data_IF_272367885954
#
_entry.id   IF_272367885954
#
_cell.length_a   1.000
_cell.length_b   1.000
_cell.length_c   1.000
_cell.angle_alpha   90.00
_cell.angle_beta   90.00
_cell.angle_gamma   90.00
#
_symmetry.space_group_name_H-M   'P 1'
#
loop_
_entity.id
_entity.type
_entity.pdbx_description
1 polymer ?
#
# COMPACT_ATOMS: atom_id res chain seq x y z
N UNK A 1 32.04 -13.03 -26.12
CA UNK A 1 31.44 -12.76 -24.81
C UNK A 1 30.30 -12.70 -24.55
N UNK A 2 29.55 -13.76 -23.97
CA UNK A 2 28.37 -14.19 -23.43
C UNK A 2 27.54 -12.90 -23.17
N UNK A 3 26.15 -12.65 -24.02
CA UNK A 3 25.80 -11.98 -23.14
C UNK A 3 25.19 -12.09 -22.01
N UNK A 4 24.84 -11.61 -20.41
CA UNK A 4 24.84 -11.87 -19.21
C UNK A 4 23.05 -11.93 -19.44
N UNK A 5 23.10 -13.80 -18.75
CA UNK A 5 21.53 -13.30 -18.76
C UNK A 5 20.77 -12.82 -17.90
N UNK A 6 19.39 -12.00 -18.10
CA UNK A 6 18.58 -10.84 -18.01
C UNK A 6 18.19 -11.07 -16.59
N UNK A 7 18.50 -12.75 -16.12
CA UNK A 7 17.85 -13.07 -14.77
C UNK A 7 19.27 -12.81 -13.94
N UNK A 8 20.36 -13.11 -14.31
CA UNK A 8 21.51 -12.70 -13.62
C UNK A 8 22.60 -11.99 -14.11
N UNK A 9 22.56 -10.77 -14.07
CA UNK A 9 23.84 -9.73 -14.41
C UNK A 9 24.68 -9.15 -14.06
N UNK A 10 25.43 -8.45 -14.09
CA UNK A 10 26.82 -8.29 -12.62
C UNK A 10 26.49 -6.94 -11.73
N UNK A 11 26.65 -6.87 -10.54
CA UNK A 11 26.08 -6.17 -9.34
C UNK A 11 26.58 -4.23 -9.58
N UNK A 12 25.36 -4.04 -10.32
CA UNK A 12 25.16 -2.84 -11.02
C UNK A 12 24.80 -1.59 -10.15
N UNK A 13 24.97 -1.39 -9.43
CA UNK A 13 25.26 -0.74 -7.86
C UNK A 13 26.25 -0.24 -7.77
N UNK A 14 27.16 -0.51 -8.25
CA UNK A 14 28.32 -0.21 -7.90
C UNK A 14 29.47 -0.13 -9.29
N UNK A 15 28.34 0.70 -10.02
CA UNK A 15 29.38 0.56 -11.55
C UNK A 15 30.17 1.84 -11.58
N UNK A 16 31.05 1.94 -12.40
CA UNK A 16 31.68 3.10 -13.08
C UNK A 16 31.42 3.08 -14.38
N UNK A 17 30.43 2.29 -14.95
CA UNK A 17 29.48 2.40 -16.34
C UNK A 17 28.29 3.05 -16.66
N UNK A 18 27.45 4.17 -16.64
CA UNK A 18 26.31 4.82 -16.24
C UNK A 18 25.60 3.94 -17.94
N UNK A 19 25.98 3.85 -19.08
CA UNK A 19 25.25 2.91 -20.18
C UNK A 19 24.89 2.00 -19.51
N UNK A 20 25.24 0.89 -19.00
CA UNK A 20 24.97 -0.52 -18.56
C UNK A 20 24.07 -0.17 -17.03
N UNK A 21 23.78 0.75 -16.23
CA UNK A 21 22.92 0.88 -15.58
C UNK A 21 21.32 1.40 -16.01
N UNK A 22 21.95 2.20 -16.76
CA UNK A 22 20.36 2.73 -18.35
C UNK A 22 20.24 1.54 -19.01
N UNK A 23 20.75 0.75 -19.51
CA UNK A 23 20.11 -0.58 -20.06
C UNK A 23 19.10 -1.64 -19.19
N UNK A 24 19.63 -1.68 -18.10
CA UNK A 24 19.44 -2.46 -17.39
C UNK A 24 17.79 -1.51 -16.83
N UNK A 25 17.94 -0.52 -16.12
CA UNK A 25 16.54 0.19 -15.85
C UNK A 25 16.00 -0.10 -17.11
N UNK A 26 15.85 0.16 -18.61
CA UNK A 26 15.39 -0.27 -19.24
C UNK A 26 14.24 -1.57 -19.80
N UNK A 27 15.49 -2.37 -19.51
CA UNK A 27 14.78 -3.49 -19.67
C UNK A 27 13.73 -3.97 -18.70
N UNK A 28 14.66 -3.97 -17.06
CA UNK A 28 13.68 -3.82 -16.32
C UNK A 28 12.09 -3.62 -15.82
N UNK A 29 11.84 -2.27 -16.58
CA UNK A 29 10.40 -1.50 -16.71
C UNK A 29 10.20 -2.43 -18.10
N UNK A 30 10.17 -2.21 -19.42
CA UNK A 30 9.82 -3.37 -20.37
C UNK A 30 9.35 -4.79 -19.85
N UNK A 31 10.22 -5.74 -19.33
CA UNK A 31 9.89 -6.69 -19.13
C UNK A 31 9.05 -6.98 -18.20
N UNK A 32 8.80 -6.24 -17.17
CA UNK A 32 7.26 -6.23 -16.00
C UNK A 32 6.29 -5.38 -16.56
N UNK A 33 6.44 -4.41 -17.22
CA UNK A 33 5.45 -3.39 -17.67
C UNK A 33 5.28 -3.35 -19.17
N UNK A 34 6.09 -3.78 -20.14
CA UNK A 34 6.08 -3.46 -21.78
C UNK A 34 4.44 -3.66 -21.95
N UNK A 35 3.35 -4.66 -21.65
CA UNK A 35 1.86 -5.18 -22.10
C UNK A 35 1.08 -3.99 -21.56
N UNK A 36 1.49 -3.49 -20.28
CA UNK A 36 0.42 -2.59 -19.84
C UNK A 36 1.10 -0.95 -20.41
N UNK A 37 2.42 -0.91 -20.85
CA UNK A 37 2.88 0.13 -21.90
C UNK A 37 2.37 0.33 -22.91
N UNK A 38 1.84 -0.91 -23.79
CA UNK A 38 1.17 -0.77 -25.39
C UNK A 38 -0.17 -0.52 -25.00
N UNK A 39 -1.10 -1.25 -23.52
CA UNK A 39 -2.41 -0.73 -23.47
C UNK A 39 -2.86 0.38 -23.24
N UNK A 40 -1.87 0.88 -22.27
CA UNK A 40 -1.95 2.53 -21.97
C UNK A 40 -1.02 3.41 -22.08
N UNK A 41 -0.20 3.88 -23.34
CA UNK A 41 0.95 4.46 -23.85
C UNK A 41 0.77 5.88 -23.27
N UNK A 42 -0.53 6.41 -22.79
CA UNK A 42 -0.67 7.82 -22.01
C UNK A 42 -0.66 7.76 -20.67
N UNK A 43 -1.17 6.69 -20.48
CA UNK A 43 -0.66 6.64 -18.56
C UNK A 43 0.16 6.62 -18.39
N UNK A 44 1.12 5.69 -18.93
CA UNK A 44 2.56 5.38 -18.63
C UNK A 44 3.71 6.92 -19.20
N UNK A 45 3.06 7.46 -20.17
CA UNK A 45 4.33 8.89 -20.35
C UNK A 45 3.92 9.73 -19.05
N UNK A 46 2.65 9.90 -18.91
CA UNK A 46 2.10 10.50 -17.47
C UNK A 46 2.75 9.71 -16.20
N UNK A 47 3.30 8.68 -15.88
CA UNK A 47 3.65 8.40 -15.06
C UNK A 47 5.75 8.31 -15.17
N UNK A 48 5.94 8.03 -16.47
CA UNK A 48 7.34 8.57 -16.78
C UNK A 48 7.74 9.99 -16.11
N UNK A 49 6.83 10.98 -16.66
CA UNK A 49 7.04 12.50 -16.12
C UNK A 49 6.87 12.77 -14.40
N UNK A 50 5.93 11.82 -14.07
CA UNK A 50 6.36 11.71 -12.78
C UNK A 50 7.08 11.23 -11.65
N UNK A 51 7.52 10.54 -12.49
CA UNK A 51 8.83 10.02 -12.02
C UNK A 51 10.44 10.43 -12.22
N UNK A 52 10.32 11.25 -13.28
CA UNK A 52 11.32 12.41 -13.67
C UNK A 52 11.34 13.63 -12.33
N UNK A 53 10.14 14.05 -12.04
CA UNK A 53 10.34 15.00 -11.26
C UNK A 53 11.26 15.25 -10.36
N UNK A 54 12.07 14.17 -9.34
CA UNK A 54 12.50 14.04 -8.59
C UNK A 54 13.20 12.80 -8.38
N UNK A 55 14.00 12.54 -7.57
CA UNK A 55 14.93 10.83 -7.38
C UNK A 55 14.07 10.41 -6.34
N UNK A 56 13.01 11.15 -5.63
CA UNK A 56 12.40 10.23 -4.57
C UNK A 56 10.82 9.83 -5.57
N UNK A 57 10.22 10.60 -6.19
CA UNK A 57 9.55 10.28 -6.91
C UNK A 57 10.28 8.91 -8.04
N UNK A 58 11.15 8.84 -8.53
CA UNK A 58 11.68 7.13 -9.12
C UNK A 58 12.02 6.81 -8.58
N UNK A 59 12.63 6.52 -7.37
CA UNK A 59 12.48 5.38 -6.70
C UNK A 59 10.90 5.45 -6.26
N UNK A 60 10.14 5.92 -5.87
CA UNK A 60 8.83 5.29 -5.36
C UNK A 60 7.99 4.83 -6.25
N UNK A 61 8.49 5.20 -7.84
CA UNK A 61 7.78 4.32 -9.08
C UNK A 61 8.14 3.41 -9.38
N UNK A 62 9.46 3.03 -9.18
CA UNK A 62 10.68 2.30 -9.53
C UNK A 62 10.73 0.67 -8.39
N UNK A 63 9.79 0.38 -7.44
CA UNK A 63 9.85 -0.69 -6.70
C UNK A 63 10.61 -1.94 -7.18
N UNK A 64 10.35 -2.55 -8.55
CA UNK A 64 10.48 -3.58 -9.05
C UNK A 64 12.12 -3.48 -9.80
N UNK A 65 12.51 -2.48 -9.99
CA UNK A 65 14.23 -2.16 -9.57
C UNK A 65 14.60 -2.23 -8.69
N UNK A 66 14.41 -1.78 -7.34
CA UNK A 66 15.09 -1.78 -6.07
C UNK A 66 14.65 -3.16 -5.85
N UNK A 67 13.93 -3.94 -5.76
CA UNK A 67 13.95 -5.41 -5.28
C UNK A 67 14.93 -6.08 -6.27
N UNK A 68 15.23 -5.51 -7.70
CA UNK A 68 15.75 -6.89 -8.46
C UNK A 68 17.28 -6.44 -7.97
N UNK A 69 17.69 -5.63 -7.49
CA UNK A 69 18.97 -4.74 -7.14
C UNK A 69 18.85 -5.48 -5.57
N UNK A 70 18.37 -5.44 -5.02
CA UNK A 70 18.13 -6.52 -3.51
C UNK A 70 18.56 -7.55 -3.45
N UNK A 71 17.75 -8.23 -4.41
CA UNK A 71 17.69 -9.76 -4.58
C UNK A 71 19.25 -10.58 -5.12
N UNK A 72 19.97 -9.82 -5.90
CA UNK A 72 21.76 -9.89 -6.17
C UNK A 72 22.32 -9.68 -5.29
N UNK A 73 21.86 -9.07 -3.76
CA UNK A 73 22.72 -9.03 -2.81
C UNK A 73 22.36 -9.65 -1.77
N UNK A 74 21.20 -10.94 -1.79
CA UNK A 74 20.54 -11.29 -0.98
C UNK A 74 21.19 -12.10 0.44
N UNK A 75 22.30 -13.28 -0.60
CA UNK A 75 23.00 -14.09 -0.01
C UNK A 75 23.72 -13.26 1.09
N UNK A 76 24.49 -12.18 0.66
CA UNK A 76 25.23 -11.09 1.25
C UNK A 76 24.51 -10.96 2.29
N UNK A 77 23.21 -10.90 2.87
CA UNK A 77 22.82 -10.29 3.85
C UNK A 77 22.67 -10.84 5.06
N UNK A 78 23.56 -9.71 6.40
CA UNK A 78 24.38 -10.72 7.14
C UNK A 78 22.72 -10.87 8.27
N UNK A 79 21.97 -10.09 7.94
CA UNK A 79 20.70 -10.50 9.34
C UNK A 79 20.07 -11.63 8.88
N UNK A 80 20.18 -12.28 7.22
CA UNK A 80 19.48 -13.56 7.04
C UNK A 80 20.48 -15.01 6.84
N UNK A 81 21.62 -14.88 7.07
CA UNK A 81 22.48 -15.99 7.42
C UNK A 81 21.90 -16.80 8.39
N UNK A 82 21.92 -16.66 9.43
CA UNK A 82 21.40 -17.47 10.65
C UNK A 82 20.08 -17.64 10.89
N UNK A 83 19.36 -17.34 10.08
CA UNK A 83 17.44 -17.14 10.17
C UNK A 83 17.01 -17.26 8.77
N UNK A 84 16.87 -18.71 8.39
CA UNK A 84 15.70 -18.64 7.18
C UNK A 84 14.67 -18.45 7.35
N UNK A 85 14.27 -18.07 8.48
CA UNK A 85 12.47 -17.37 9.12
C UNK A 85 12.29 -16.35 8.42
N UNK A 86 13.44 -15.45 8.95
CA UNK A 86 14.06 -14.00 8.86
C UNK A 86 13.65 -13.53 7.11
N UNK A 87 14.10 -14.38 5.88
CA UNK A 87 13.79 -14.56 4.60
C UNK A 87 12.27 -14.50 4.01
N UNK A 88 11.24 -14.95 4.99
CA UNK A 88 10.05 -15.72 4.66
C UNK A 88 8.59 -15.06 5.54
N UNK A 89 8.54 -13.82 5.35
CA UNK A 89 7.44 -12.60 6.73
C UNK A 89 7.17 -12.26 5.76
N UNK A 90 5.83 -11.99 6.00
CA UNK A 90 4.87 -10.70 5.14
C UNK A 90 5.94 -8.90 5.34
N UNK A 91 6.01 -8.49 4.79
CA UNK A 91 6.87 -7.85 3.96
C UNK A 91 5.85 -6.73 3.14
N UNK A 92 5.52 -5.36 3.31
CA UNK A 92 4.82 -4.34 2.70
C UNK A 92 5.00 -4.29 1.71
N UNK A 93 6.42 -4.55 1.13
CA UNK A 93 6.84 -4.45 -0.55
C UNK A 93 6.77 -3.15 -0.93
N UNK A 94 6.25 -2.29 -0.54
CA UNK A 94 6.57 -0.31 -1.07
C UNK A 94 6.52 0.08 0.35
N UNK A 95 7.15 -0.06 1.24
CA UNK A 95 7.47 0.91 2.55
C UNK A 95 8.32 1.86 2.46
N UNK A 96 8.16 2.79 2.22
CA UNK A 96 8.66 4.40 2.18
C UNK A 96 7.85 5.70 2.85
N UNK A 97 8.46 6.65 2.96
CA UNK A 97 8.41 7.58 3.76
C UNK A 97 6.60 8.55 3.67
N UNK A 98 6.15 8.26 1.80
CA UNK A 98 5.25 8.44 1.97
C UNK A 98 3.66 7.58 1.81
N UNK A 99 4.25 6.30 2.15
CA UNK A 99 3.17 5.30 2.72
C UNK A 99 2.46 4.88 3.91
N UNK A 100 2.67 6.11 4.56
CA UNK A 100 1.74 6.50 6.52
C UNK A 100 1.35 7.33 5.80
N UNK A 101 0.04 6.93 6.74
CA UNK A 101 -0.99 7.69 7.31
C UNK A 101 -1.96 7.69 8.25
N UNK A 102 -3.07 8.60 8.02
CA UNK A 102 -4.68 7.85 8.75
C UNK A 102 -5.27 6.65 8.10
N UNK A 103 -5.98 6.34 8.80
CA UNK A 103 -6.95 5.69 8.74
C UNK A 103 -8.36 5.41 9.99
N UNK A 104 -9.48 4.98 9.47
CA UNK A 104 -10.37 4.55 10.54
C UNK A 104 -10.40 3.39 10.59
N UNK A 105 -10.39 2.67 11.80
CA UNK A 105 -10.60 1.18 11.86
C UNK A 105 -11.57 0.68 12.18
N UNK A 106 -11.94 -0.63 12.26
CA UNK A 106 -13.59 -1.25 12.29
C UNK A 106 -14.44 -0.97 13.28
N UNK A 107 -13.35 -0.13 14.92
CA UNK A 107 -14.39 0.25 15.35
C UNK A 107 -14.30 2.12 15.67
N UNK A 108 -14.31 2.48 14.57
CA UNK A 108 -14.63 3.79 14.52
C UNK A 108 -13.21 4.72 15.04
N UNK A 109 -12.15 4.36 15.40
CA UNK A 109 -11.01 4.94 16.05
C UNK A 109 -9.98 5.03 14.80
N UNK A 110 -9.50 6.44 14.72
CA UNK A 110 -8.64 7.29 13.62
C UNK A 110 -7.06 6.64 14.26
N UNK A 111 -6.58 6.03 13.63
CA UNK A 111 -4.69 5.92 13.74
C UNK A 111 -4.00 5.66 12.76
N UNK A 112 -2.59 6.16 13.28
CA UNK A 112 -1.77 6.17 11.98
C UNK A 112 -1.48 4.45 11.94
N UNK A 113 -0.49 4.50 10.61
CA UNK A 113 -0.05 3.30 10.32
C UNK A 113 0.15 2.82 8.69
N UNK A 114 1.16 2.33 8.27
CA UNK A 114 1.21 2.00 7.12
C UNK A 114 -0.32 1.96 6.24
N UNK A 115 0.01 2.57 5.01
CA UNK A 115 -0.99 2.54 3.74
C UNK A 115 -0.73 1.61 2.40
N UNK A 116 -1.62 1.32 1.45
CA UNK A 116 -1.61 0.52 0.40
C UNK A 116 -0.73 -0.75 0.13
N UNK A 117 -1.30 -1.99 0.63
CA UNK A 117 -0.54 -3.85 0.65
C UNK A 117 -0.95 -3.75 -0.86
N UNK A 118 -0.85 -3.11 -1.55
CA UNK A 118 -0.51 -3.96 -3.29
C UNK A 118 0.20 -4.47 -3.72
N UNK A 119 1.84 -4.20 -3.42
CA UNK A 119 2.86 -4.28 -3.28
C UNK A 119 3.16 -5.76 -1.76
N UNK A 120 2.25 -5.73 -1.13
CA UNK A 120 2.56 -6.57 -0.28
C UNK A 120 2.69 -8.21 -0.56
N UNK A 121 3.65 -8.93 0.15
CA UNK A 121 4.38 -10.25 -0.53
C UNK A 121 4.94 -10.73 0.92
N UNK A 122 5.52 -12.19 0.55
CA UNK A 122 5.87 -12.73 1.68
C UNK A 122 8.03 -12.85 1.06
N UNK A 123 8.93 -11.93 1.90
CA UNK A 123 9.75 -11.64 1.90
C UNK A 123 11.00 -11.43 2.65
N UNK A 124 12.23 -11.01 2.83
CA UNK A 124 13.19 -10.56 3.80
C UNK A 124 12.42 -9.31 4.21
N UNK A 125 12.59 -9.34 5.89
CA UNK A 125 12.37 -8.04 6.54
C UNK A 125 13.02 -7.12 6.24
N UNK A 126 14.31 -7.61 5.91
CA UNK A 126 15.78 -6.44 5.43
C UNK A 126 15.20 -5.60 4.60
N UNK A 127 13.87 -5.93 3.83
CA UNK A 127 13.86 -5.57 2.17
C UNK A 127 13.14 -4.18 2.60
N UNK A 128 12.07 -4.20 3.83
CA UNK A 128 11.49 -2.87 3.96
C UNK A 128 12.26 -2.34 4.92
N UNK A 129 13.37 -2.61 5.61
CA UNK A 129 13.82 -1.59 6.47
C UNK A 129 14.90 -0.54 5.31
N UNK A 130 15.57 -1.22 4.41
CA UNK A 130 16.13 -0.34 3.52
C UNK A 130 15.20 0.26 2.48
N UNK A 131 14.19 -0.11 2.31
CA UNK A 131 13.45 0.32 1.54
C UNK A 131 13.17 1.82 2.13
N UNK A 132 12.27 1.64 3.09
CA UNK A 132 11.75 2.48 4.57
C UNK A 132 13.50 3.78 4.43
N UNK A 133 14.43 3.40 4.82
CA UNK A 133 15.73 3.74 5.19
C UNK A 133 15.89 4.45 4.04
N UNK A 134 15.86 4.32 2.78
CA UNK A 134 16.47 4.83 1.43
C UNK A 134 15.62 6.07 1.11
N UNK A 135 14.54 5.56 1.24
CA UNK A 135 12.94 6.63 0.94
C UNK A 135 13.28 8.14 1.90
N UNK A 136 13.59 7.88 3.15
CA UNK A 136 13.42 9.07 4.38
C UNK A 136 15.10 9.27 3.71
N UNK A 137 16.66 9.02 3.46
CA UNK A 137 17.41 9.47 2.70
C UNK A 137 17.48 10.51 1.55
N UNK A 138 16.13 10.27 0.88
CA UNK A 138 15.93 10.59 -0.01
C UNK A 138 15.16 12.11 0.01
N UNK A 139 14.11 12.29 0.88
CA UNK A 139 13.22 12.72 1.31
C UNK A 139 13.84 14.16 1.98
N UNK A 140 14.88 13.67 2.78
CA UNK A 140 15.93 14.39 3.73
C UNK A 140 16.81 15.59 2.88
N UNK A 141 17.60 14.47 2.06
CA UNK A 141 18.42 15.13 1.11
C UNK A 141 18.05 16.23 0.21
N UNK A 142 16.84 15.83 -0.03
CA UNK A 142 16.03 17.38 -1.18
C UNK A 142 15.61 18.42 -0.09
N UNK A 143 15.69 18.04 1.13
CA UNK A 143 15.05 19.09 2.18
C UNK A 143 16.45 19.69 2.76
N UNK A 144 17.80 19.45 1.94
CA UNK A 144 19.30 19.82 2.10
C UNK A 144 20.10 19.85 3.55
N UNK A 145 19.62 18.63 3.99
CA UNK A 145 19.97 18.13 5.50
C UNK A 145 21.26 17.23 4.94
N UNK A 146 22.40 17.59 5.92
CA UNK A 146 23.66 16.86 6.07
C UNK A 146 23.70 15.74 5.68
N UNK A 147 24.59 14.53 5.70
CA UNK A 147 24.91 13.29 5.77
C UNK A 147 24.75 13.12 7.53
N UNK A 148 25.08 13.99 8.31
CA UNK A 148 25.13 13.40 9.40
C UNK A 148 23.50 13.72 10.21
N UNK A 149 22.84 14.10 9.82
CA UNK A 149 21.94 14.91 10.15
C UNK A 149 20.54 13.57 9.23
N UNK A 150 20.66 13.25 8.28
CA UNK A 150 20.58 11.97 7.38
C UNK A 150 20.65 10.88 8.61
N UNK A 151 21.56 10.39 8.79
CA UNK A 151 21.91 9.24 9.52
C UNK A 151 21.84 8.89 10.92
N UNK A 152 21.39 10.77 11.56
CA UNK A 152 20.73 10.81 12.74
C UNK A 152 19.22 10.44 12.67
N UNK A 153 18.35 10.73 11.25
CA UNK A 153 17.18 10.27 11.21
C UNK A 153 17.20 9.28 10.92
N UNK A 154 17.88 8.67 9.92
CA UNK A 154 18.05 7.04 9.88
C UNK A 154 17.71 6.16 11.05
N UNK A 155 18.76 6.39 11.89
CA UNK A 155 19.33 6.19 13.26
C UNK A 155 17.93 6.09 13.94
N UNK A 156 17.60 7.32 14.03
CA UNK A 156 16.18 7.64 14.98
C UNK A 156 14.89 6.24 14.69
N UNK A 157 14.78 5.93 13.38
CA UNK A 157 13.57 5.25 12.83
C UNK A 157 14.34 3.59 13.29
N UNK A 158 15.58 2.92 12.94
CA UNK A 158 15.71 1.91 13.06
C UNK A 158 15.79 1.56 14.92
N UNK A 159 16.12 2.21 15.50
CA UNK A 159 16.50 2.09 16.75
C UNK A 159 14.49 2.01 17.30
N UNK A 160 13.77 2.58 17.13
CA UNK A 160 12.37 2.89 17.23
C UNK A 160 11.62 1.31 16.71
N UNK A 161 12.20 0.89 15.17
CA UNK A 161 11.45 -0.32 15.06
C UNK A 161 12.30 -1.44 15.73
N UNK A 162 13.18 -0.87 15.99
CA UNK A 162 13.86 -2.20 16.84
C UNK A 162 13.43 -2.60 18.63
N UNK A 163 12.85 -1.00 19.09
CA UNK A 163 12.86 -1.54 20.34
C UNK A 163 11.47 -1.80 20.34
N UNK A 164 10.30 -1.14 19.22
CA UNK A 164 9.31 -1.84 19.24
C UNK A 164 8.65 -3.38 19.17
N UNK A 165 9.81 -4.09 18.46
CA UNK A 165 9.77 -5.38 18.07
C UNK A 165 10.12 -6.01 19.51
N UNK A 166 11.19 -5.46 20.01
CA UNK A 166 11.70 -6.08 21.48
C UNK A 166 10.84 -5.64 22.56
N UNK A 167 9.78 -4.54 22.61
CA UNK A 167 9.04 -4.67 23.36
C UNK A 167 7.93 -6.10 23.00
N UNK A 168 7.69 -6.08 22.52
CA UNK A 168 6.48 -6.98 21.43
C UNK A 168 7.52 -8.81 21.79
N UNK A 169 8.09 -8.59 21.63
CA UNK A 169 9.45 -9.76 22.33
C UNK A 169 8.89 -9.84 23.94
N UNK A 170 8.73 -9.14 24.44
CA UNK A 170 8.65 -9.31 25.96
C UNK A 170 7.13 -9.78 26.33
N UNK A 171 6.44 -9.26 25.90
CA UNK A 171 4.69 -8.78 26.17
C UNK A 171 3.59 -8.38 24.98
N UNK A 172 3.68 -9.49 24.08
CA UNK A 172 3.22 -9.42 22.98
C UNK A 172 1.67 -9.27 22.98
N UNK A 173 0.97 -9.63 24.40
CA UNK A 173 -0.32 -9.14 24.43
C UNK A 173 -0.28 -7.45 24.93
N UNK A 174 1.04 -6.79 25.51
CA UNK A 174 0.59 -5.65 25.64
C UNK A 174 0.96 -4.33 24.67
N UNK A 175 1.84 -5.00 23.50
CA UNK A 175 2.19 -3.68 23.09
C UNK A 175 1.47 -3.75 21.17
N UNK A 176 0.40 -4.42 21.37
CA UNK A 176 -0.38 -4.16 19.94
C UNK A 176 -1.29 -3.08 20.41
N UNK A 177 -1.15 -1.70 20.46
CA UNK A 177 -1.64 -0.91 20.74
C UNK A 177 -1.55 0.31 19.41
N UNK A 178 -2.51 0.56 18.58
CA UNK A 178 -2.74 1.19 17.39
C UNK A 178 -2.11 2.81 17.54
N UNK A 179 -1.45 3.38 16.84
CA UNK A 179 -0.90 4.48 16.99
C UNK A 179 -1.75 5.75 16.71
N UNK A 180 -2.41 6.20 18.23
CA UNK A 180 -3.65 7.37 18.59
C UNK A 180 -2.68 8.49 18.84
N UNK A 181 -4.39 9.44 18.86
CA UNK A 181 -4.41 10.28 18.98
C UNK A 181 -3.80 10.72 20.74
N UNK A 182 -4.02 9.79 21.27
CA UNK A 182 -3.85 9.73 22.77
C UNK A 182 -2.52 8.89 23.38
N UNK A 183 -1.34 8.50 21.83
CA UNK A 183 -0.17 7.91 22.59
C UNK A 183 0.92 8.32 21.66
N UNK A 184 0.46 9.57 20.58
CA UNK A 184 1.59 10.09 20.12
C UNK A 184 1.61 11.65 20.23
N UNK A 185 2.70 12.35 19.40
CA UNK A 185 3.03 13.96 19.70
C UNK A 185 3.36 14.38 18.40
N UNK A 186 3.54 15.74 18.68
CA UNK A 186 4.06 16.29 17.38
C UNK A 186 3.27 16.18 15.67
N UNK A 187 3.90 15.86 14.93
CA UNK A 187 3.75 16.59 13.22
C UNK A 187 2.47 15.39 13.23
N UNK A 188 2.42 14.13 13.51
CA UNK A 188 1.41 12.62 13.78
C UNK A 188 0.39 13.02 14.59
N UNK A 189 0.59 13.31 15.53
CA UNK A 189 -0.73 13.97 16.33
C UNK A 189 -1.63 14.67 15.73
N UNK A 190 -1.26 15.89 15.27
CA UNK A 190 -1.60 17.05 14.67
C UNK A 190 -2.43 16.15 13.13
N UNK A 191 -1.27 15.69 12.51
CA UNK A 191 -2.29 14.79 11.27
C UNK A 191 -3.92 13.49 11.60
N UNK A 192 -2.97 13.59 13.30
CA UNK A 192 -4.57 12.61 13.21
C UNK A 192 -5.93 13.34 13.94
N UNK A 193 -5.34 14.46 14.48
CA UNK A 193 -6.49 15.69 14.67
C UNK A 193 -6.93 16.38 13.72
N UNK A 194 -6.73 16.55 12.44
CA UNK A 194 -6.72 17.52 11.52
C UNK A 194 -7.51 16.58 10.55
N UNK A 195 -7.44 15.02 10.59
CA UNK A 195 -7.87 13.94 10.24
C UNK A 195 -9.64 13.67 10.86
N UNK A 196 -9.48 13.64 12.15
CA UNK A 196 -11.01 14.17 12.56
C UNK A 196 -11.76 14.80 12.27
N UNK A 197 -11.80 16.07 11.34
CA UNK A 197 -12.12 17.55 11.26
C UNK A 197 -13.06 16.91 10.37
N UNK A 198 -12.75 15.75 9.03
CA UNK A 198 -13.85 15.07 8.12
C UNK A 198 -15.03 14.50 8.76
N UNK A 199 -15.69 14.87 7.95
CA UNK A 199 -17.48 14.48 8.21
C UNK A 199 -17.32 13.54 6.75
N UNK A 200 -18.30 12.14 7.53
CA UNK A 200 -18.55 10.98 6.32
C UNK A 200 -19.37 11.63 5.20
N UNK A 201 -20.62 12.40 5.71
CA UNK A 201 -21.29 13.30 4.76
C UNK A 201 -20.55 14.16 4.08
N UNK A 202 -19.70 14.95 4.64
CA UNK A 202 -18.82 15.87 3.72
C UNK A 202 -18.05 15.04 2.61
N UNK A 203 -17.34 13.93 3.15
CA UNK A 203 -17.12 12.93 2.17
C UNK A 203 -17.84 11.96 0.82
N UNK A 204 -18.97 12.02 1.46
CA UNK A 204 -19.72 11.43 0.18
C UNK A 204 -20.52 12.38 -0.69
N UNK A 205 -20.64 14.22 -0.22
CA UNK A 205 -20.66 14.61 -0.91
C UNK A 205 -20.24 15.25 -2.09
N UNK A 206 -18.85 15.15 -1.70
CA UNK A 206 -17.71 15.14 -2.22
C UNK A 206 -17.69 14.37 -3.87
N UNK A 207 -18.56 13.13 -4.05
CA UNK A 207 -18.40 12.07 -4.79
C UNK A 207 -19.55 11.73 -5.22
N UNK A 208 -20.74 12.57 -4.88
CA UNK A 208 -21.98 11.69 -4.85
C UNK A 208 -23.16 12.90 -4.68
N UNK A 209 -24.25 12.82 -5.60
CA UNK A 209 -25.39 13.84 -5.33
C UNK A 209 -26.80 12.74 -5.11
N UNK A 210 -27.38 13.68 -4.67
CA UNK A 210 -28.92 12.97 -4.20
C UNK A 210 -29.69 13.19 -5.31
N UNK A 211 -30.37 12.07 -6.17
CA UNK A 211 -31.36 12.30 -7.26
C UNK A 211 -32.15 11.26 -6.84
N UNK A 212 -33.67 12.08 -6.95
CA UNK A 212 -34.65 11.13 -6.70
C UNK A 212 -34.59 10.16 -5.31
N UNK A 213 -34.38 11.06 -4.48
CA UNK A 213 -34.47 10.44 -2.91
C UNK A 213 -33.49 9.32 -2.77
N UNK A 214 -32.68 8.99 -3.87
CA UNK A 214 -31.19 8.32 -3.45
C UNK A 214 -30.05 9.18 -3.91
N UNK A 215 -29.06 8.48 -3.17
CA UNK A 215 -27.50 9.47 -3.46
C UNK A 215 -27.20 8.59 -4.57
N UNK A 216 -26.65 8.80 -5.40
CA UNK A 216 -25.61 8.18 -6.79
C UNK A 216 -24.21 9.13 -6.94
N UNK A 217 -23.56 8.34 -7.88
CA UNK A 217 -22.29 9.44 -8.04
C UNK A 217 -22.04 10.36 -8.95
N UNK A 218 -21.75 11.65 -8.82
CA UNK A 218 -21.81 12.91 -9.82
C UNK A 218 -20.27 11.86 -10.89
N UNK A 219 -20.95 11.96 -12.29
CA UNK A 219 -20.01 11.82 -13.13
C UNK A 219 -19.14 12.46 -13.60
N UNK A 220 -17.86 12.47 -14.40
CA UNK A 220 -16.85 13.10 -14.51
C UNK A 220 -16.24 12.66 -15.62
N UNK A 221 -15.07 13.18 -16.30
CA UNK A 221 -14.21 12.49 -17.15
C UNK A 221 -13.35 11.43 -16.51
N UNK A 222 -13.27 11.22 -15.67
CA UNK A 222 -12.35 10.34 -15.04
C UNK A 222 -13.61 9.21 -13.83
N UNK A 223 -14.99 9.66 -14.04
CA UNK A 223 -16.08 8.67 -13.57
C UNK A 223 -17.18 8.72 -14.11
N UNK A 224 -17.27 7.09 -15.35
CA UNK A 224 -17.81 7.01 -15.70
C UNK A 224 -19.27 5.65 -15.37
N UNK A 225 -20.03 5.95 -16.27
CA UNK A 225 -20.73 4.64 -16.18
C UNK A 225 -20.27 3.55 -16.59
N UNK A 226 -20.60 2.26 -16.17
CA UNK A 226 -20.25 0.57 -16.84
C UNK A 226 -21.25 0.54 -17.67
N UNK A 227 -20.78 -0.63 -18.19
CA UNK A 227 -21.87 -0.71 -19.45
C UNK A 227 -22.80 -1.82 -18.49
N UNK A 228 -23.88 -2.68 -18.85
CA UNK A 228 -25.02 -3.03 -18.28
C UNK A 228 -24.40 -4.65 -17.87
N UNK A 229 -23.32 -5.26 -19.13
CA UNK A 229 -22.27 -6.49 -18.85
C UNK A 229 -21.63 -6.28 -17.35
N UNK A 230 -20.79 -5.19 -18.02
CA UNK A 230 -19.98 -4.72 -16.70
C UNK A 230 -20.83 -4.42 -15.26
N UNK A 231 -21.90 -4.14 -15.11
CA UNK A 231 -22.53 -3.97 -14.16
C UNK A 231 -22.82 -5.02 -13.73
N UNK A 232 -23.49 -5.89 -14.17
CA UNK A 232 -23.60 -7.44 -13.92
C UNK A 232 -23.15 -8.42 -13.17
N UNK A 233 -21.57 -8.28 -13.89
CA UNK A 233 -20.16 -9.02 -13.72
C UNK A 233 -20.02 -8.48 -12.20
N UNK A 234 -20.09 -7.21 -12.09
CA UNK A 234 -19.07 -6.42 -11.01
C UNK A 234 -20.78 -6.80 -9.48
N UNK A 235 -22.03 -6.68 -9.84
CA UNK A 235 -23.37 -7.56 -9.07
C UNK A 235 -22.60 -8.87 -8.48
N UNK A 236 -22.28 -9.56 -9.38
CA UNK A 236 -21.82 -10.87 -9.23
C UNK A 236 -20.76 -11.21 -8.33
N UNK A 237 -19.54 -10.20 -8.59
CA UNK A 237 -18.69 -10.05 -8.20
C UNK A 237 -18.57 -9.54 -6.46
N UNK A 238 -19.79 -8.52 -6.31
CA UNK A 238 -19.77 -7.77 -5.17
C UNK A 238 -20.49 -9.27 -3.95
N UNK A 239 -21.30 -10.22 -4.44
CA UNK A 239 -21.57 -11.34 -3.90
C UNK A 239 -21.06 -12.28 -3.04
N UNK A 240 -20.01 -12.32 -4.44
CA UNK A 240 -18.70 -13.34 -4.00
C UNK A 240 -17.48 -12.92 -2.41
N UNK A 241 -17.97 -11.56 -2.94
CA UNK A 241 -16.73 -10.53 -2.13
C UNK A 241 -17.83 -10.59 -0.65
N UNK A 242 -18.97 -10.29 -0.79
CA UNK A 242 -19.20 -10.32 0.65
C UNK A 242 -19.61 -11.20 1.13
N UNK A 243 -19.49 -13.16 0.49
CA UNK A 243 -19.42 -14.29 1.48
C UNK A 243 -17.59 -14.21 1.85
N UNK A 244 -16.91 -13.46 1.36
CA UNK A 244 -15.29 -13.48 2.21
C UNK A 244 -15.17 -12.84 3.46
N UNK A 245 -16.40 -12.37 3.67
CA UNK A 245 -16.34 -10.83 5.01
C UNK A 245 -16.40 -12.10 6.17
N UNK A 246 -16.05 -12.10 7.01
CA UNK A 246 -15.98 -13.23 8.02
C UNK A 246 -17.41 -13.26 8.88
N UNK A 247 -17.75 -14.22 9.40
CA UNK A 247 -19.76 -14.06 9.86
C UNK A 247 -19.57 -12.81 10.88
N UNK A 248 -18.78 -12.91 11.68
CA UNK A 248 -18.80 -12.09 12.84
C UNK A 248 -18.51 -10.76 12.57
N UNK A 249 -18.35 -10.38 11.58
CA UNK A 249 -17.93 -8.98 10.72
C UNK A 249 -18.63 -8.45 9.60
N UNK A 250 -20.10 -9.98 9.75
CA UNK A 250 -21.07 -9.36 8.31
C UNK A 250 -21.87 -7.97 9.19
N UNK A 251 -22.04 -6.92 8.14
CA UNK A 251 -23.84 -6.18 8.69
C UNK A 251 -24.49 -6.94 8.27
N UNK A 252 -25.82 -5.81 8.99
CA UNK A 252 -27.18 -6.47 8.61
C UNK A 252 -27.47 -6.81 6.78
N UNK A 253 -28.50 -7.65 6.40
CA UNK A 253 -28.45 -8.14 4.96
C UNK A 253 -28.89 -6.80 3.82
N UNK A 254 -29.46 -5.53 4.36
CA UNK A 254 -29.90 -4.41 4.18
C UNK A 254 -28.71 -3.56 4.11
N UNK A 255 -27.40 -3.25 4.56
CA UNK A 255 -25.97 -2.78 4.70
C UNK A 255 -25.36 -3.03 3.10
N UNK A 256 -25.95 -3.88 2.48
CA UNK A 256 -25.27 -4.88 1.08
C UNK A 256 -26.14 -4.36 0.29
N UNK A 257 -27.40 -3.59 -0.12
CA UNK A 257 -27.94 -3.26 -1.36
C UNK A 257 -27.22 -2.16 -1.80
N UNK A 258 -26.88 -2.30 -3.19
CA UNK A 258 -26.10 -1.35 -4.17
C UNK A 258 -27.03 -0.55 -4.62
N UNK A 259 -26.47 0.66 -4.52
CA UNK A 259 -27.61 2.05 -5.05
C UNK A 259 -26.86 2.55 -6.07
N UNK A 260 -25.54 2.29 -6.98
CA UNK A 260 -24.93 3.07 -7.68
C UNK A 260 -23.63 2.37 -8.37
N UNK A 261 -23.40 2.16 -9.50
CA UNK A 261 -22.02 1.73 -9.71
C UNK A 261 -21.18 2.54 -10.78
N UNK A 262 -19.78 3.07 -10.40
CA UNK A 262 -19.13 3.69 -11.48
C UNK A 262 -17.99 3.32 -11.76
N UNK A 263 -17.07 3.12 -13.05
CA UNK A 263 -16.27 2.81 -13.04
C UNK A 263 -14.84 4.09 -12.48
N UNK A 264 -13.73 4.07 -12.16
CA UNK A 264 -13.22 5.55 -12.18
C UNK A 264 -11.76 4.80 -12.28
N UNK A 265 -11.27 6.08 -13.04
CA UNK A 265 -9.94 6.15 -13.99
C UNK A 265 -8.85 6.88 -12.74
N UNK A 266 -7.78 6.15 -12.50
CA UNK A 266 -7.24 6.72 -11.39
C UNK A 266 -5.77 7.36 -12.11
N UNK A 267 -5.11 8.89 -12.12
CA UNK A 267 -4.44 9.77 -12.32
C UNK A 267 -3.40 9.85 -11.57
N UNK A 268 -2.80 8.49 -10.22
CA UNK A 268 -1.91 8.02 -9.90
C UNK A 268 -0.53 7.57 -10.05
N UNK A 269 0.56 7.51 -9.88
CA UNK A 269 2.15 6.96 -10.33
C UNK A 269 1.91 5.51 -10.38
N UNK A 270 1.53 4.91 -9.02
CA UNK A 270 1.34 3.39 -9.40
C UNK A 270 0.24 2.82 -9.69
N UNK A 271 -0.65 3.48 -10.32
CA UNK A 271 -1.83 2.71 -10.78
C UNK A 271 -2.60 3.54 -11.90
N UNK A 272 -1.09 3.84 -12.66
CA UNK A 272 -1.71 5.31 -13.80
C UNK A 272 -2.61 4.49 -15.05
N UNK A 273 -3.91 4.98 -14.85
CA UNK A 273 -4.99 4.54 -15.54
C UNK A 273 -5.72 3.15 -15.35
N UNK A 274 -5.14 2.76 -14.63
CA UNK A 274 -6.06 1.71 -13.89
C UNK A 274 -7.38 2.33 -13.58
N UNK A 275 -8.50 0.87 -13.89
CA UNK A 275 -9.65 0.74 -13.91
C UNK A 275 -10.25 0.59 -12.42
N UNK A 276 -10.47 1.11 -11.20
CA UNK A 276 -11.19 0.67 -10.40
C UNK A 276 -13.05 1.16 -11.02
N UNK A 277 -13.46 0.31 -9.79
CA UNK A 277 -15.02 0.45 -9.51
C UNK A 277 -15.49 0.94 -8.36
N UNK A 278 -16.38 1.78 -8.22
CA UNK A 278 -17.00 2.04 -6.92
C UNK A 278 -18.36 2.31 -6.92
N UNK A 279 -18.67 1.46 -5.59
CA UNK A 279 -20.24 1.00 -5.89
C UNK A 279 -20.59 1.41 -4.40
N UNK A 280 -21.54 2.56 -4.83
CA UNK A 280 -21.97 3.01 -3.63
C UNK A 280 -22.98 2.20 -2.98
N UNK A 281 -23.17 1.52 -1.40
CA UNK A 281 -23.76 0.52 -1.03
C UNK A 281 -24.51 1.18 0.05
N UNK A 282 -25.58 1.09 0.60
CA UNK A 282 -26.44 1.51 1.65
C UNK A 282 -25.97 1.12 2.92
N UNK A 283 -26.05 2.27 3.77
CA UNK A 283 -25.78 2.10 5.27
C UNK A 283 -25.93 1.34 6.44
N UNK A 284 -25.49 1.31 7.60
CA UNK A 284 -26.28 0.75 8.70
C UNK A 284 -27.89 1.16 8.41
N UNK A 285 -28.00 2.21 8.36
CA UNK A 285 -29.22 2.51 8.53
C UNK A 285 -30.16 3.58 6.84
N UNK A 286 -31.27 3.64 6.70
CA UNK A 286 -31.86 4.34 5.43
C UNK A 286 -31.29 5.56 5.44
N UNK A 287 -30.47 6.26 6.18
CA UNK A 287 -30.37 7.77 6.28
C UNK A 287 -29.31 8.02 5.22
N UNK A 288 -29.15 8.65 4.38
CA UNK A 288 -28.37 8.71 3.08
C UNK A 288 -26.76 9.01 3.59
N UNK A 289 -26.84 9.92 4.99
CA UNK A 289 -25.30 10.03 5.43
C UNK A 289 -24.73 8.92 5.54
N UNK A 290 -25.40 7.71 5.95
CA UNK A 290 -24.71 6.59 6.29
C UNK A 290 -24.24 5.76 5.51
N UNK A 291 -24.49 6.19 3.79
CA UNK A 291 -24.34 5.03 2.79
C UNK A 291 -22.79 4.93 2.79
N UNK A 292 -22.03 4.40 2.27
CA UNK A 292 -20.59 3.50 2.18
C UNK A 292 -19.95 3.53 0.31
N UNK A 293 -19.10 4.02 0.09
CA UNK A 293 -18.37 3.90 -0.83
C UNK A 293 -17.30 2.84 -0.99
N UNK A 294 -17.62 1.79 -1.50
CA UNK A 294 -16.37 0.96 -1.53
C UNK A 294 -15.82 0.70 -3.00
N UNK A 295 -14.42 0.09 -3.08
CA UNK A 295 -14.32 0.23 -4.00
C UNK A 295 -13.83 -1.60 -4.62
N UNK A 296 -13.88 -1.64 -5.69
CA UNK A 296 -13.39 -3.14 -6.41
C UNK A 296 -12.12 -2.77 -7.32
N UNK A 297 -10.70 -2.61 -7.26
CA UNK A 297 -9.49 -2.39 -7.82
C UNK A 297 -9.24 -3.87 -8.25
N UNK A 298 -8.41 -3.96 -9.47
CA UNK A 298 -7.80 -4.86 -9.83
C UNK A 298 -6.36 -4.86 -9.29
N UNK A 299 -5.83 -6.72 -8.79
CA UNK A 299 -4.79 -6.23 -8.20
C UNK A 299 -3.60 -6.48 -9.29
N UNK A 300 -2.86 -6.14 -9.09
CA UNK A 300 -1.10 -5.95 -10.22
C UNK A 300 -0.60 -7.33 -9.39
N UNK A 301 0.32 -7.67 -10.20
CA UNK A 301 1.65 -8.83 -9.36
C UNK A 301 2.51 -7.78 -8.52
N UNK A 302 2.58 -8.12 -7.24
CA UNK A 302 4.09 -7.56 -6.19
C UNK A 302 5.25 -7.78 -7.11
N UNK A 303 5.79 -6.68 -7.41
CA UNK A 303 7.45 -6.06 -7.58
C UNK A 303 7.95 -6.72 -7.10
N UNK A 304 7.82 -7.76 -5.41
CA UNK A 304 8.71 -8.31 -4.89
C UNK A 304 8.36 -9.61 -5.47
N UNK A 305 7.28 -9.78 -5.55
CA UNK A 305 6.77 -11.71 -6.31
C UNK A 305 7.44 -11.46 -7.89
N UNK A 306 8.19 -10.22 -8.51
CA UNK A 306 9.17 -10.66 -9.73
C UNK A 306 10.38 -10.84 -9.23
N UNK A 307 10.51 -11.03 -8.42
CA UNK A 307 12.36 -11.65 -7.68
C UNK A 307 12.06 -13.36 -7.05
N UNK A 308 10.91 -13.17 -6.01
CA UNK A 308 10.85 -14.12 -5.22
C UNK A 308 9.91 -15.34 -5.68
N UNK A 309 10.55 -16.26 -6.35
CA UNK A 309 9.71 -16.86 -7.08
C UNK A 309 9.44 -18.35 -6.37
N UNK A 310 8.25 -18.54 -5.40
CA UNK A 310 8.05 -19.89 -4.57
C UNK A 310 6.29 -20.19 -4.49
N UNK A 311 6.94 -21.46 -5.47
CA UNK A 311 5.18 -21.97 -6.02
C UNK A 311 4.29 -21.84 -4.84
N UNK A 312 4.81 -22.28 -4.19
CA UNK A 312 3.97 -22.37 -2.46
C UNK A 312 3.22 -21.29 -2.00
N UNK A 313 3.86 -19.97 -2.51
CA UNK A 313 3.61 -19.13 -1.80
C UNK A 313 2.06 -18.11 -2.73
N UNK A 314 2.60 -18.60 -4.25
CA UNK A 314 1.69 -18.62 -5.83
C UNK A 314 0.35 -19.40 -5.38
N UNK A 315 0.59 -20.74 -4.83
CA UNK A 315 -0.08 -21.54 -4.27
C UNK A 315 -1.07 -20.47 -3.57
N UNK A 316 -0.72 -20.79 -2.24
CA UNK A 316 -1.56 -19.84 -1.00
C UNK A 316 -2.81 -18.76 -1.47
N UNK A 317 -1.82 -18.17 -2.22
CA UNK A 317 -2.30 -16.65 -2.37
C UNK A 317 -3.47 -16.96 -3.85
N UNK A 318 -3.60 -17.74 -4.37
CA UNK A 318 -4.44 -18.06 -5.18
C UNK A 318 -4.23 -17.23 -6.61
N UNK A 319 -4.24 -15.75 -6.17
CA UNK A 319 -4.54 -14.55 -6.81
C UNK A 319 -4.13 -13.41 -6.16
N UNK A 320 -3.57 -12.32 -6.48
CA UNK A 320 -3.28 -11.03 -6.18
C UNK A 320 -4.40 -10.75 -5.42
N UNK A 321 -5.37 -10.41 -5.73
CA UNK A 321 -6.69 -9.63 -5.10
C UNK A 321 -6.41 -10.18 -3.78
N UNK A 322 -6.16 -11.63 -3.19
CA UNK A 322 -6.22 -12.61 -1.76
C UNK A 322 -4.61 -12.37 -1.43
N UNK A 323 -3.79 -12.14 -2.17
CA UNK A 323 -2.17 -11.28 -1.61
C UNK A 323 -2.33 -9.75 -1.08
N UNK A 324 -3.15 -9.35 -1.40
CA UNK A 324 -3.33 -7.80 -0.82
C UNK A 324 -3.94 -7.97 0.05
N UNK A 325 -5.30 -8.79 0.44
CA UNK A 325 -5.88 -8.62 1.66
C UNK A 325 -5.22 -9.00 2.60
N UNK A 326 -4.46 -10.24 2.33
CA UNK A 326 -3.73 -11.32 3.75
C UNK A 326 -2.82 -10.64 4.18
N UNK A 327 -1.87 -9.86 3.24
CA UNK A 327 -0.95 -8.97 3.40
C UNK A 327 -1.29 -7.97 4.75
N UNK A 328 -2.71 -7.20 3.81
CA UNK A 328 -2.92 -6.23 4.98
C UNK A 328 -4.03 -6.68 6.00
N UNK A 329 -4.28 -8.28 6.46
CA UNK A 329 -4.74 -8.42 7.92
C UNK A 329 -3.26 -8.62 8.60
N UNK A 330 -2.53 -8.95 7.91
CA UNK A 330 -0.85 -10.00 8.81
C UNK A 330 -0.20 -7.85 8.88
N UNK A 331 -0.73 -7.34 8.61
CA UNK A 331 0.52 -5.99 8.99
C UNK A 331 -0.46 -4.81 9.41
N UNK A 332 -1.68 -4.75 9.44
CA UNK A 332 -2.19 -3.73 9.85
C UNK A 332 -2.83 -4.51 11.83
N UNK A 333 -2.41 -3.28 12.62
CA UNK A 333 -2.86 -3.27 13.65
C UNK A 333 -4.46 -4.16 13.77
N UNK A 334 -5.03 -2.99 13.06
CA UNK A 334 -6.85 -3.04 12.70
C UNK A 334 -6.97 -2.78 11.54
N UNK A 335 -7.74 -3.82 10.71
CA UNK A 335 -7.97 -3.37 9.54
C UNK A 335 -9.66 -2.63 9.48
N UNK A 336 -9.51 -2.51 8.47
CA UNK A 336 -11.25 -1.99 7.97
C UNK A 336 -12.12 -3.22 8.08
N UNK A 337 -13.22 -2.68 8.02
CA UNK A 337 -14.19 -3.79 7.90
C UNK A 337 -15.07 -4.36 7.30
N UNK A 338 -14.31 -3.25 5.58
CA UNK A 338 -14.55 -3.59 4.23
C UNK A 338 -13.41 -4.24 3.40
N UNK A 339 -12.66 -4.78 4.03
CA UNK A 339 -11.45 -4.97 3.51
C UNK A 339 -12.09 -6.80 2.93
N UNK A 340 -11.58 -7.01 1.66
CA UNK A 340 -11.90 -8.10 1.58
C UNK A 340 -11.66 -8.69 -0.31
N UNK A 341 -11.82 -9.68 -0.69
CA UNK A 341 -11.56 -9.72 -2.09
C UNK A 341 -12.40 -10.45 -3.11
N UNK A 342 -12.31 -10.89 -4.63
CA UNK A 342 -12.91 -11.13 -5.28
C UNK A 342 -12.68 -11.43 -6.48
N UNK A 343 -13.23 -11.84 -7.83
CA UNK A 343 -12.31 -12.01 -9.28
C UNK A 343 -13.99 -11.44 -10.17
N UNK A 344 -13.52 -10.44 -11.33
CA UNK A 344 -14.61 -10.26 -11.63
C UNK A 344 -14.02 -11.29 -13.39
N UNK A 345 -15.37 -11.76 -13.50
CA UNK A 345 -15.19 -12.38 -14.46
C UNK A 345 -14.33 -13.87 -14.40
N UNK A 346 -14.40 -14.24 -13.17
CA UNK A 346 -13.90 -15.36 -12.93
C UNK A 346 -12.37 -14.93 -13.67
N UNK A 347 -11.87 -14.16 -13.84
CA UNK A 347 -10.35 -13.95 -14.49
C UNK A 347 -9.73 -12.91 -13.67
N UNK A 348 -10.33 -11.84 -13.83
CA UNK A 348 -9.59 -10.22 -13.48
C UNK A 348 -9.79 -10.33 -11.73
N UNK A 349 -8.33 -10.62 -10.88
CA UNK A 349 -8.47 -11.00 -9.78
C UNK A 349 -9.02 -9.32 -9.20
N UNK A 350 -9.41 -8.47 -7.92
CA UNK A 350 -9.69 -7.47 -7.52
C UNK A 350 -9.54 -7.63 -5.67
N UNK A 351 -9.45 -6.41 -5.12
CA UNK A 351 -9.45 -6.40 -4.07
C UNK A 351 -10.20 -5.39 -3.52
N UNK A 352 -11.24 -5.46 -2.44
CA UNK A 352 -12.27 -4.97 -2.44
C UNK A 352 -11.87 -3.88 -0.89
N UNK A 353 -12.24 -2.70 -0.59
CA UNK A 353 -12.26 -1.89 0.26
C UNK A 353 -13.10 -0.82 0.73
N UNK A 354 -13.31 0.45 1.82
CA UNK A 354 -13.93 1.30 1.94
C UNK A 354 -13.07 2.81 1.50
N UNK A 355 -13.51 3.53 0.54
CA UNK A 355 -13.02 4.84 0.34
C UNK A 355 -12.82 5.77 1.63
N UNK A 356 -11.83 5.48 2.40
CA UNK A 356 -11.76 6.18 3.49
C UNK A 356 -11.74 7.65 3.84
N UNK A 357 -12.85 7.73 4.69
CA UNK A 357 -13.52 9.35 4.65
C UNK A 357 -12.56 10.03 5.61
N UNK A 358 -11.80 9.57 6.69
CA UNK A 358 -10.74 10.20 7.65
C UNK A 358 -9.05 9.35 6.92
N UNK A 359 -9.05 9.20 5.98
CA UNK A 359 -7.54 8.91 5.42
C UNK A 359 -6.83 10.47 4.94
N UNK A 360 -5.55 10.74 5.43
CA UNK A 360 -4.29 11.75 5.03
C UNK A 360 -3.59 10.63 5.33
N UNK A 361 -2.86 11.24 4.07
CA UNK A 361 -1.54 10.55 3.57
C UNK A 361 -0.49 11.45 4.28
N UNK A 362 0.78 11.34 4.65
CA UNK A 362 1.77 11.98 5.61
C UNK A 362 2.27 12.50 4.61
N UNK A 363 2.14 13.87 4.48
CA UNK A 363 2.97 15.05 3.65
C UNK A 363 4.12 15.56 4.44
N UNK A 364 5.17 15.21 3.87
CA UNK A 364 6.96 15.85 4.12
C UNK A 364 6.67 17.01 4.06
N UNK A 365 5.92 17.74 3.03
CA UNK A 365 6.97 19.12 2.20
C UNK A 365 6.16 20.19 3.56
N UNK A 366 5.47 19.73 4.73
CA UNK A 366 5.66 20.86 5.77
C UNK A 366 5.60 20.13 6.87
N UNK A 367 6.58 19.45 6.68
CA UNK A 367 7.53 18.87 7.87
C UNK A 367 8.89 19.44 7.96
N UNK A 368 9.16 20.63 8.76
CA UNK A 368 10.80 21.06 7.88
C UNK A 368 11.60 21.68 9.05
N UNK A 369 11.36 21.35 9.75
CA UNK A 369 12.17 21.53 11.91
C UNK A 369 12.64 20.20 11.49
N UNK A 370 13.66 20.02 11.83
CA UNK A 370 15.02 18.42 12.25
C UNK A 370 14.67 18.05 13.72
N UNK A 371 13.82 18.20 14.31
CA UNK A 371 13.04 17.84 16.03
C UNK A 371 12.09 17.05 14.99
N UNK A 372 10.82 17.72 14.28
CA UNK A 372 10.10 17.18 14.11
C UNK A 372 9.73 16.17 13.04
N UNK A 373 10.91 16.07 12.09
CA UNK A 373 11.61 14.97 11.61
C UNK A 373 11.50 14.00 11.94
N UNK A 374 12.93 14.11 13.21
CA UNK A 374 13.30 13.00 14.39
C UNK A 374 12.04 12.44 15.05
N UNK A 375 11.31 13.50 15.66
CA UNK A 375 9.89 12.85 16.20
C UNK A 375 8.71 11.46 15.05
N UNK A 376 8.74 12.11 13.76
CA UNK A 376 7.99 11.51 12.60
C UNK A 376 8.92 10.04 12.18
N UNK A 377 10.07 10.27 12.00
CA UNK A 377 10.72 8.68 11.75
C UNK A 377 10.44 8.21 13.12
N UNK A 378 10.66 8.31 14.39
CA UNK A 378 10.58 7.68 15.33
C UNK A 378 9.18 6.96 15.48
N UNK A 379 8.10 7.36 15.07
CA UNK A 379 6.69 7.27 15.00
C UNK A 379 6.61 5.99 13.54
N UNK A 380 7.37 6.78 12.49
CA UNK A 380 7.86 5.61 11.13
C UNK A 380 8.24 4.22 11.93
N UNK A 381 9.16 4.10 12.70
CA UNK A 381 9.86 3.23 13.15
C UNK A 381 9.09 2.42 13.95
N UNK A 382 7.67 2.89 14.79
CA UNK A 382 6.98 2.55 16.01
C UNK A 382 6.05 1.62 14.79
N UNK A 383 5.65 2.67 14.17
CA UNK A 383 4.53 1.82 13.01
C UNK A 383 4.88 0.80 12.54
N UNK A 384 6.38 1.01 11.97
CA UNK A 384 6.95 -0.61 11.49
C UNK A 384 7.07 -1.64 12.13
N UNK A 385 7.62 -1.28 13.39
CA UNK A 385 7.38 -2.33 14.71
C UNK A 385 6.22 -3.40 14.76
N UNK A 386 4.96 -2.48 14.72
CA UNK A 386 4.15 -2.93 15.08
C UNK A 386 3.43 -3.71 13.79
N UNK A 387 3.44 -3.28 13.03
CA UNK A 387 3.42 -4.24 11.20
C UNK A 387 3.98 -5.74 11.27
N UNK A 388 5.21 -5.73 12.21
CA UNK A 388 5.99 -7.05 12.09
C UNK A 388 5.37 -8.16 12.80
N UNK A 389 4.43 -8.00 13.33
CA UNK A 389 3.98 -9.03 14.61
C UNK A 389 3.95 -10.63 14.31
N UNK A 390 3.63 -10.76 12.88
CA UNK A 390 2.88 -11.97 12.57
C UNK A 390 4.04 -12.71 11.85
N UNK A 391 5.35 -13.31 12.54
CA UNK A 391 6.22 -14.14 11.98
C UNK A 391 5.80 -15.40 12.22
N UNK A 392 5.08 -15.90 11.97
CA UNK A 392 4.39 -18.22 11.48
C UNK A 392 3.53 -18.11 10.69
N UNK A 393 4.28 -17.48 9.47
CA UNK A 393 3.69 -18.14 8.31
C UNK A 393 4.99 -19.91 7.97
N UNK A 394 4.59 -21.11 8.21
CA UNK A 394 5.66 -22.36 8.53
C UNK A 394 5.72 -22.38 9.93
N UNK A 395 4.85 -22.31 10.86
CA UNK A 395 5.08 -23.36 12.43
C UNK A 395 3.91 -24.00 12.56
N UNK A 396 3.43 -25.00 11.18
CA UNK A 396 2.89 -26.23 11.68
C UNK A 396 3.54 -27.18 10.48
#
# INVERSE_FOLDING_TARGET
MSTPSFDNPPNLLNLENDEERTNYIIDTFIKNFGESMRENPKGWRGRFRKMASDEFAFYRGSAVLFYRDLHRTLAEDPWLKNCKKASSIFIHGDLHAENFGTYIDRFGLINFDVNDFDEGYVGPFTWDIKRLVASLNLVTFSKAYCDKKIEKIITCVVRSYLTQIYEYCKSPEQHNIPISSENTEGPINKLIKESRLGSKEAHLDTMTTVENYERRFIRSNIVKDVSDDVRHQLLLAFQEYVRTIPEGKKEASWTYRVKDIVSRSSPGIGSAGAISYNILIQGRTQALETDVVIFMKPATKSAVATVIKTPELEQYFRHDGLRTVLCAYAMHAVTTKWLGYTTLNNQIPLFVDEVATHSQDLDWKDINDFEEICQTAEILGKAMGLFYKLFSFFLK
#
